data_IF_546204919634
#
_entry.id   IF_546204919634
#
_cell.length_a   1.000
_cell.length_b   1.000
_cell.length_c   1.000
_cell.angle_alpha   90.00
_cell.angle_beta   90.00
_cell.angle_gamma   90.00
#
_symmetry.space_group_name_H-M   'P 1'
#
loop_
_entity.id
_entity.type
_entity.pdbx_description
1 polymer ?
#
# COMPACT_ATOMS: atom_id res chain seq x y z
N UNK A 1 -7.70 14.73 -9.55
CA UNK A 1 -7.99 13.03 -8.89
C UNK A 1 -9.77 12.45 -8.73
N UNK A 2 -9.59 13.28 -7.19
CA UNK A 2 -11.06 13.46 -7.01
C UNK A 2 -11.94 13.63 -7.81
N UNK A 3 -11.97 14.21 -9.37
CA UNK A 3 -12.74 14.66 -10.60
C UNK A 3 -12.53 13.03 -11.43
N UNK A 4 -11.52 12.13 -11.58
CA UNK A 4 -11.56 10.95 -12.18
C UNK A 4 -12.96 9.76 -11.62
N UNK A 5 -12.79 9.87 -9.88
CA UNK A 5 -13.40 9.48 -9.17
C UNK A 5 -14.89 9.42 -9.13
N UNK A 6 -14.91 11.00 -8.99
CA UNK A 6 -15.96 11.64 -9.50
C UNK A 6 -16.95 11.73 -10.52
N UNK A 7 -16.00 11.81 -11.63
CA UNK A 7 -16.71 11.94 -13.31
C UNK A 7 -16.64 10.17 -13.14
N UNK A 8 -16.47 9.51 -12.61
CA UNK A 8 -16.89 8.04 -12.85
C UNK A 8 -17.92 7.71 -12.24
N UNK A 9 -17.94 8.23 -10.56
CA UNK A 9 -19.37 8.38 -9.90
C UNK A 9 -20.51 8.99 -10.62
N UNK A 10 -20.10 10.28 -11.22
CA UNK A 10 -21.11 11.48 -12.13
C UNK A 10 -21.28 10.24 -13.72
N UNK A 11 -20.59 9.53 -14.01
CA UNK A 11 -21.21 8.62 -15.03
C UNK A 11 -21.96 7.75 -14.83
N UNK A 12 -22.00 7.09 -13.51
CA UNK A 12 -22.53 5.52 -13.54
C UNK A 12 -23.99 6.60 -13.13
N UNK A 13 -24.26 7.16 -11.98
CA UNK A 13 -25.47 7.83 -12.13
C UNK A 13 -26.41 8.90 -12.80
N UNK A 14 -25.70 8.77 -14.18
CA UNK A 14 -26.23 9.43 -15.23
C UNK A 14 -26.90 8.31 -15.96
N UNK A 15 -27.01 7.24 -15.64
CA UNK A 15 -27.91 6.17 -16.23
C UNK A 15 -29.62 6.29 -15.58
N UNK A 16 -30.20 6.82 -16.81
CA UNK A 16 -31.81 7.26 -16.12
C UNK A 16 -32.40 5.74 -15.60
N UNK A 17 -33.56 6.17 -14.83
CA UNK A 17 -34.63 4.72 -14.07
C UNK A 17 -35.06 4.29 -15.71
N UNK A 18 -34.84 3.10 -16.25
CA UNK A 18 -35.23 2.21 -16.12
C UNK A 18 -36.32 1.39 -15.90
N UNK A 19 -37.51 2.03 -16.02
CA UNK A 19 -38.82 1.48 -15.49
C UNK A 19 -39.23 0.38 -15.91
N UNK A 20 -39.37 -0.73 -15.01
CA UNK A 20 -39.25 -2.25 -15.15
C UNK A 20 -38.95 -2.69 -13.79
N UNK A 21 -40.05 -3.47 -12.80
CA UNK A 21 -40.41 -3.68 -11.95
C UNK A 21 -39.50 -4.98 -11.40
N UNK A 22 -39.20 -5.69 -12.35
CA UNK A 22 -38.93 -7.11 -12.37
C UNK A 22 -38.02 -7.90 -13.37
N UNK A 23 -36.48 -7.54 -13.51
CA UNK A 23 -35.61 -8.81 -12.86
C UNK A 23 -34.34 -7.65 -12.35
N UNK A 24 -34.65 -6.84 -11.35
CA UNK A 24 -33.38 -6.06 -10.57
C UNK A 24 -32.49 -8.01 -9.67
N UNK A 25 -33.51 -8.36 -9.11
CA UNK A 25 -33.38 -9.21 -8.23
C UNK A 25 -32.39 -10.23 -8.49
N UNK A 26 -32.79 -10.53 -10.17
CA UNK A 26 -31.60 -11.68 -10.48
C UNK A 26 -30.35 -11.35 -11.14
N UNK A 27 -30.39 -10.05 -11.71
CA UNK A 27 -29.40 -9.12 -12.00
C UNK A 27 -28.45 -9.28 -10.94
N UNK A 28 -28.60 -8.94 -9.81
CA UNK A 28 -28.17 -8.81 -8.25
C UNK A 28 -27.56 -10.02 -8.17
N UNK A 29 -28.24 -11.46 -7.82
CA UNK A 29 -28.04 -12.81 -7.66
C UNK A 29 -26.89 -13.38 -8.72
N UNK A 30 -27.21 -12.84 -9.95
CA UNK A 30 -25.84 -13.07 -11.21
C UNK A 30 -24.75 -13.03 -10.82
N UNK A 31 -24.71 -11.48 -10.26
CA UNK A 31 -23.73 -10.23 -9.84
C UNK A 31 -22.58 -10.72 -8.88
N UNK A 32 -24.03 -11.51 -7.56
CA UNK A 32 -22.93 -12.21 -6.90
C UNK A 32 -22.24 -13.00 -6.30
N UNK A 33 -22.00 -13.97 -8.16
CA UNK A 33 -21.37 -15.07 -8.52
C UNK A 33 -20.70 -14.45 -9.63
N UNK A 34 -20.24 -13.03 -9.57
CA UNK A 34 -19.11 -12.73 -10.65
C UNK A 34 -17.99 -13.43 -10.49
N UNK A 35 -17.39 -14.77 -11.35
CA UNK A 35 -16.40 -15.48 -11.11
C UNK A 35 -15.02 -14.58 -12.22
N UNK A 36 -13.62 -15.36 -11.55
CA UNK A 36 -12.69 -14.64 -12.39
C UNK A 36 -12.78 -14.18 -13.79
N UNK A 37 -13.26 -14.93 -14.45
CA UNK A 37 -13.75 -13.97 -15.60
C UNK A 37 -14.20 -12.57 -15.59
N UNK A 38 -15.29 -12.37 -15.11
CA UNK A 38 -16.13 -11.25 -15.30
C UNK A 38 -15.62 -10.24 -14.65
N UNK A 39 -14.66 -10.53 -13.16
CA UNK A 39 -13.49 -9.52 -13.16
C UNK A 39 -12.32 -8.94 -13.89
N UNK A 40 -11.85 -9.80 -14.77
CA UNK A 40 -11.11 -9.57 -15.68
C UNK A 40 -11.44 -8.73 -16.59
N UNK A 41 -12.58 -9.22 -17.54
CA UNK A 41 -13.20 -8.47 -18.55
C UNK A 41 -13.71 -6.95 -18.05
N UNK A 42 -13.95 -7.00 -16.59
CA UNK A 42 -14.46 -5.76 -15.87
C UNK A 42 -12.80 -5.08 -15.98
N UNK A 43 -12.00 -5.36 -15.44
CA UNK A 43 -10.48 -4.25 -15.04
C UNK A 43 -9.72 -3.88 -16.35
N UNK A 44 -10.13 -4.93 -17.60
CA UNK A 44 -9.85 -4.64 -19.14
C UNK A 44 -10.48 -3.81 -19.84
N UNK A 45 -12.28 -3.79 -19.52
CA UNK A 45 -13.06 -2.52 -20.42
C UNK A 45 -12.60 -1.58 -19.12
N UNK A 46 -12.27 -0.92 -18.45
CA UNK A 46 -12.06 0.12 -17.38
C UNK A 46 -10.64 0.39 -17.55
N UNK A 47 -9.79 -0.39 -17.68
CA UNK A 47 -8.38 -0.19 -17.87
C UNK A 47 -7.39 0.13 -16.31
N UNK A 48 -8.45 -0.59 -15.11
CA UNK A 48 -7.88 -0.61 -13.70
C UNK A 48 -6.74 -0.80 -13.48
N UNK A 49 -5.92 -1.63 -13.91
CA UNK A 49 -4.19 -1.88 -13.99
C UNK A 49 -3.60 -1.18 -14.43
N UNK A 50 -3.80 -0.72 -15.52
CA UNK A 50 -2.85 0.64 -15.90
C UNK A 50 -2.86 1.41 -15.45
N UNK A 51 -4.48 2.15 -14.85
CA UNK A 51 -4.35 3.32 -13.14
C UNK A 51 -3.56 2.81 -12.23
N UNK A 52 -3.78 1.72 -11.98
CA UNK A 52 -2.70 0.92 -10.77
C UNK A 52 -1.75 0.88 -11.26
N UNK A 53 -1.38 0.56 -11.86
CA UNK A 53 0.21 0.16 -11.82
C UNK A 53 0.94 1.73 -11.95
N UNK A 54 0.09 2.81 -12.65
CA UNK A 54 0.78 3.98 -12.75
C UNK A 54 0.98 4.65 -11.43
N UNK A 55 -0.10 4.65 -10.61
CA UNK A 55 -0.05 5.29 -9.49
C UNK A 55 1.10 4.29 -8.23
N UNK A 56 1.50 2.88 -8.54
CA UNK A 56 2.08 2.37 -8.08
C UNK A 56 3.90 2.79 -8.29
N UNK A 57 4.07 3.18 -9.60
CA UNK A 57 5.27 3.55 -10.32
C UNK A 57 5.43 5.38 -9.63
N UNK A 58 4.63 6.08 -9.34
CA UNK A 58 4.24 7.08 -8.82
C UNK A 58 5.23 7.14 -7.36
N UNK A 59 4.08 5.97 -6.67
CA UNK A 59 4.80 5.63 -5.33
C UNK A 59 6.23 5.73 -4.78
N UNK A 60 6.68 4.35 -5.70
CA UNK A 60 7.92 3.93 -5.81
C UNK A 60 8.99 5.24 -5.86
N UNK A 61 8.65 5.73 -7.30
CA UNK A 61 9.39 7.33 -7.38
C UNK A 61 9.56 8.16 -6.56
N UNK A 62 8.03 8.59 -5.69
CA UNK A 62 8.56 9.61 -4.50
C UNK A 62 9.33 9.12 -3.68
N UNK A 63 8.75 7.20 -2.97
CA UNK A 63 9.89 7.06 -2.50
C UNK A 63 10.86 6.99 -2.12
N UNK A 64 11.48 6.60 -3.39
CA UNK A 64 13.00 6.74 -4.03
C UNK A 64 13.74 8.06 -3.66
N UNK A 65 12.92 8.97 -4.55
CA UNK A 65 13.01 10.21 -4.52
C UNK A 65 13.27 10.91 -3.25
N UNK A 66 12.73 10.67 -2.17
CA UNK A 66 12.23 11.11 -0.71
C UNK A 66 14.30 10.41 0.19
N UNK A 67 14.52 9.32 -0.24
CA UNK A 67 15.62 8.63 -0.01
C UNK A 67 16.56 9.14 -0.16
N UNK A 68 16.83 9.48 -1.47
CA UNK A 68 17.98 10.13 -2.15
C UNK A 68 18.22 11.69 -1.50
N UNK A 69 16.89 12.27 -1.23
CA UNK A 69 17.13 13.56 -0.63
C UNK A 69 17.86 13.47 0.89
N UNK A 70 17.14 12.22 1.36
CA UNK A 70 17.51 12.38 3.03
C UNK A 70 18.56 12.17 2.66
N UNK A 71 19.48 11.02 2.01
CA UNK A 71 20.94 11.15 2.27
C UNK A 71 21.84 12.00 1.54
N UNK A 72 21.42 12.39 0.69
CA UNK A 72 21.82 13.56 0.16
C UNK A 72 22.50 14.75 1.52
N UNK A 73 20.66 14.96 2.04
CA UNK A 73 21.30 15.93 3.01
C UNK A 73 21.97 15.48 4.36
N UNK A 74 21.52 14.11 4.51
CA UNK A 74 23.19 13.39 5.61
C UNK A 74 24.47 13.69 5.25
N UNK A 75 24.34 13.18 3.95
CA UNK A 75 26.14 12.93 3.00
C UNK A 75 26.79 14.92 3.23
N UNK A 76 26.00 15.79 3.32
CA UNK A 76 25.95 17.41 2.95
C UNK A 76 25.79 18.24 4.32
N UNK A 77 25.56 17.55 5.53
CA UNK A 77 25.54 18.28 6.59
C UNK A 77 26.70 17.37 7.46
N UNK A 78 27.81 17.97 7.61
CA UNK A 78 28.63 16.91 8.80
C UNK A 78 28.47 17.86 9.63
N UNK A 79 28.67 17.26 11.25
CA UNK A 79 28.52 17.79 12.53
C UNK A 79 29.80 17.65 13.46
N UNK A 80 29.98 18.37 14.31
CA UNK A 80 31.06 18.10 14.82
C UNK A 80 31.49 16.85 15.95
N UNK A 81 32.19 16.54 15.88
CA UNK A 81 32.29 14.78 16.51
C UNK A 81 32.34 14.94 18.12
N UNK A 82 31.93 15.58 18.63
CA UNK A 82 32.19 16.22 20.32
C UNK A 82 30.48 15.49 20.37
N UNK A 83 30.84 13.97 21.62
CA UNK A 83 29.91 13.46 22.61
C UNK A 83 29.05 12.57 21.41
N UNK A 84 29.57 11.82 20.64
CA UNK A 84 29.09 10.86 19.82
C UNK A 84 28.82 9.14 20.57
N UNK A 85 29.61 8.96 21.30
CA UNK A 85 29.23 7.64 22.10
C UNK A 85 28.09 7.42 22.67
N UNK A 86 27.46 8.94 23.73
CA UNK A 86 26.66 9.23 24.65
C UNK A 86 25.10 9.35 23.62
N UNK A 87 25.49 9.83 22.25
CA UNK A 87 24.30 9.86 21.66
C UNK A 87 23.83 8.63 20.54
N UNK A 88 24.96 7.44 20.02
CA UNK A 88 24.78 6.42 19.58
C UNK A 88 23.89 5.72 20.27
N UNK A 89 24.00 5.57 21.72
CA UNK A 89 23.09 4.55 21.83
C UNK A 89 21.61 4.66 22.22
N UNK A 90 21.47 6.12 22.58
CA UNK A 90 20.18 6.90 22.26
C UNK A 90 19.68 6.62 21.08
N UNK A 91 20.25 6.74 20.18
CA UNK A 91 19.78 6.54 18.11
C UNK A 91 19.21 5.04 17.80
N UNK A 92 20.28 4.57 18.94
CA UNK A 92 20.51 2.91 18.11
C UNK A 92 18.51 2.54 18.98
N UNK A 93 18.58 2.39 20.23
CA UNK A 93 17.37 2.57 20.89
C UNK A 93 16.39 3.48 19.94
N UNK A 94 16.14 4.32 19.59
CA UNK A 94 14.96 4.83 19.10
C UNK A 94 15.22 4.54 17.71
N UNK A 95 15.90 3.76 16.99
CA UNK A 95 16.06 3.14 15.53
C UNK A 95 15.60 2.06 15.65
N UNK A 96 15.59 0.91 16.89
CA UNK A 96 15.13 -0.15 17.35
C UNK A 96 13.50 -0.12 17.88
N UNK A 97 13.05 0.81 18.59
CA UNK A 97 11.65 1.16 19.07
C UNK A 97 11.22 1.85 16.90
N UNK A 98 11.57 2.25 16.70
CA UNK A 98 10.94 2.68 15.12
C UNK A 98 10.67 1.58 14.33
N UNK A 99 11.44 0.35 14.00
CA UNK A 99 11.68 -0.99 13.73
C UNK A 99 10.22 -1.66 14.20
N UNK A 100 10.48 -1.50 15.40
CA UNK A 100 9.54 -2.82 16.40
C UNK A 100 7.91 -1.74 16.02
N UNK A 101 7.79 -0.76 15.86
CA UNK A 101 6.72 0.21 15.75
C UNK A 101 6.02 -0.09 14.13
N UNK A 102 7.40 -0.23 13.04
CA UNK A 102 6.69 -0.32 11.68
C UNK A 102 6.44 -1.89 11.72
N UNK A 103 6.96 -2.74 12.15
CA UNK A 103 6.73 -4.33 12.15
C UNK A 103 5.31 -4.56 12.94
N UNK A 104 4.83 -3.95 14.14
CA UNK A 104 3.92 -4.24 14.49
C UNK A 104 2.58 -2.99 13.65
N UNK A 105 2.67 -1.89 13.20
CA UNK A 105 1.87 -1.41 12.40
C UNK A 105 1.80 -2.16 11.38
N UNK A 106 2.86 -3.19 10.40
CA UNK A 106 2.42 -3.46 8.93
C UNK A 106 1.52 -5.14 9.60
N UNK A 107 2.00 -5.84 11.27
CA UNK A 107 0.79 -6.49 11.22
C UNK A 107 -0.94 -6.02 11.31
N UNK A 108 -0.59 -5.26 12.00
CA UNK A 108 -1.82 -4.90 12.41
C UNK A 108 -2.74 -4.08 11.39
N UNK A 109 -2.31 -3.55 10.95
CA UNK A 109 -2.77 -2.82 9.39
C UNK A 109 -3.32 -4.21 8.11
N UNK A 110 -2.00 -5.00 8.36
CA UNK A 110 -2.48 -6.25 7.35
C UNK A 110 -2.96 -7.16 7.50
N UNK A 111 -3.65 -7.33 8.80
CA UNK A 111 -4.29 -8.27 10.02
C UNK A 111 -6.05 -7.48 9.09
N UNK A 112 -5.78 -6.34 9.75
CA UNK A 112 -6.85 -5.46 9.63
C UNK A 112 -7.80 -5.14 8.22
N UNK A 113 -6.81 -5.04 7.19
CA UNK A 113 -6.80 -4.99 5.51
C UNK A 113 -7.23 -6.37 5.31
N UNK A 114 -6.50 -7.24 5.44
CA UNK A 114 -7.13 -8.71 5.04
C UNK A 114 -8.53 -8.84 5.40
N UNK A 115 -8.88 -8.84 6.86
CA UNK A 115 -10.28 -8.60 7.43
C UNK A 115 -11.15 -7.99 6.59
N UNK A 116 -11.21 -6.68 6.44
CA UNK A 116 -11.81 -5.63 5.31
C UNK A 116 -12.23 -6.14 4.07
N UNK A 117 -10.81 -7.09 3.67
CA UNK A 117 -11.39 -8.00 2.34
C UNK A 117 -12.17 -9.07 2.09
N UNK A 118 -12.50 -9.46 3.41
CA UNK A 118 -13.46 -10.97 3.66
C UNK A 118 -14.94 -10.52 4.01
N UNK A 119 -15.18 -9.38 3.57
CA UNK A 119 -16.67 -9.18 4.06
C UNK A 119 -17.40 -8.82 2.68
N UNK A 120 -18.42 -9.97 2.62
CA UNK A 120 -19.09 -9.83 1.82
C UNK A 120 -19.84 -8.90 0.91
N UNK A 121 -19.83 -8.86 -0.71
CA UNK A 121 -19.75 -7.88 -1.62
C UNK A 121 -20.96 -7.76 -2.30
N UNK A 122 -21.86 -6.91 -2.59
CA UNK A 122 -23.15 -7.42 -2.95
C UNK A 122 -22.76 -6.99 -4.55
N UNK A 123 -21.90 -6.12 -4.99
CA UNK A 123 -21.82 -5.91 -6.58
C UNK A 123 -20.54 -6.36 -6.96
N UNK A 124 -19.84 -6.52 -8.40
CA UNK A 124 -18.81 -7.07 -9.11
C UNK A 124 -18.29 -5.80 -9.08
N UNK A 125 -18.64 -4.51 -8.96
CA UNK A 125 -18.16 -3.29 -8.53
C UNK A 125 -17.49 -3.35 -7.16
N UNK A 126 -18.40 -3.10 -6.22
CA UNK A 126 -17.63 -3.35 -4.64
C UNK A 126 -16.65 -4.27 -4.86
N UNK A 127 -16.71 -5.53 -5.61
CA UNK A 127 -15.41 -6.65 -5.32
C UNK A 127 -13.85 -5.51 -5.81
N UNK A 128 -14.40 -5.31 -7.32
CA UNK A 128 -13.23 -4.38 -7.47
C UNK A 128 -12.44 -3.17 -7.08
N UNK A 129 -14.11 -2.52 -6.38
CA UNK A 129 -12.93 -1.21 -5.88
C UNK A 129 -12.31 -1.77 -4.72
N UNK A 130 -13.32 -2.81 -3.34
CA UNK A 130 -12.28 -3.56 -2.40
C UNK A 130 -11.06 -3.61 -2.94
N UNK A 131 -11.07 -4.55 -4.09
CA UNK A 131 -8.90 -5.47 -4.08
C UNK A 131 -8.33 -4.02 -4.33
N UNK A 132 -8.84 -3.32 -5.58
CA UNK A 132 -8.38 -1.23 -5.32
C UNK A 132 -7.94 -0.79 -4.45
N UNK A 133 -8.83 -0.57 -3.42
CA UNK A 133 -8.61 0.13 -2.12
C UNK A 133 -7.69 -0.47 -1.07
N UNK A 134 -7.72 -1.99 -1.41
CA UNK A 134 -6.73 -2.50 -0.66
C UNK A 134 -5.10 -2.33 -1.61
N UNK A 135 -5.03 -2.71 -2.70
CA UNK A 135 -3.60 -1.96 -2.91
C UNK A 135 -3.13 -0.97 -2.89
N UNK A 136 -4.38 0.10 -2.70
CA UNK A 136 -4.30 1.73 -2.72
C UNK A 136 -3.55 1.78 -1.15
N UNK A 137 -4.65 1.13 -0.05
CA UNK A 137 -4.19 1.52 1.25
C UNK A 137 -2.83 0.96 1.77
N UNK A 138 -2.33 -0.01 1.51
CA UNK A 138 -1.27 -1.34 1.28
C UNK A 138 -0.34 -0.26 0.99
N UNK A 139 -0.01 0.48 -0.34
CA UNK A 139 1.05 1.16 -0.58
C UNK A 139 1.23 2.24 -0.22
N UNK A 140 -0.20 3.47 0.54
CA UNK A 140 0.15 4.36 0.75
C UNK A 140 0.92 3.96 1.98
N UNK A 141 0.57 2.59 3.17
CA UNK A 141 1.13 2.57 4.32
C UNK A 141 2.55 2.16 4.26
N UNK A 142 2.85 1.60 3.08
CA UNK A 142 4.41 1.10 3.18
C UNK A 142 5.05 2.74 3.14
N UNK A 143 4.46 3.59 2.27
CA UNK A 143 5.11 5.04 1.90
C UNK A 143 5.16 5.26 2.90
N UNK A 144 3.95 5.70 3.85
CA UNK A 144 3.90 6.67 4.72
C UNK A 144 5.00 5.90 5.96
N UNK A 145 5.29 4.33 6.04
CA UNK A 145 6.57 4.10 7.21
C UNK A 145 8.02 4.47 6.39
N UNK A 146 7.93 4.24 4.72
CA UNK A 146 8.98 5.12 4.38
C UNK A 146 9.29 6.36 4.58
N UNK A 147 8.63 7.19 4.60
CA UNK A 147 8.26 8.66 4.99
C UNK A 147 8.73 8.71 6.69
N UNK A 148 8.57 7.83 7.66
CA UNK A 148 8.84 8.35 8.93
C UNK A 148 10.14 7.58 9.17
N UNK A 149 10.98 6.52 8.33
CA UNK A 149 11.82 6.05 8.52
C UNK A 149 12.99 7.35 7.94
N UNK A 150 12.71 7.98 6.82
CA UNK A 150 13.55 9.08 6.47
C UNK A 150 13.43 10.27 7.73
N UNK A 151 12.46 10.14 8.17
CA UNK A 151 12.12 11.44 9.41
C UNK A 151 13.48 10.82 10.35
N UNK A 152 13.76 9.86 10.70
CA UNK A 152 14.49 9.20 11.68
C UNK A 152 15.75 9.31 11.28
N UNK A 153 16.40 9.16 10.07
CA UNK A 153 17.46 9.77 9.25
C UNK A 153 17.87 10.55 9.35
N UNK A 154 17.38 11.90 9.09
CA UNK A 154 16.98 13.45 9.15
C UNK A 154 17.16 13.50 10.54
N UNK A 155 16.70 13.32 11.54
CA UNK A 155 16.85 13.73 12.77
C UNK A 155 18.14 13.21 13.44
N UNK A 156 18.26 11.84 13.29
CA UNK A 156 19.94 10.99 13.33
C UNK A 156 21.03 11.91 12.67
N UNK A 157 20.87 12.55 11.66
CA UNK A 157 21.35 13.84 11.24
C UNK A 157 22.20 15.21 11.63
N UNK A 158 20.48 15.26 12.12
CA UNK A 158 20.65 16.54 13.20
C UNK A 158 21.24 16.63 14.70
N UNK A 159 21.45 15.15 15.20
CA UNK A 159 22.26 14.65 16.49
C UNK A 159 23.65 14.66 15.98
N UNK A 160 24.27 14.46 14.69
CA UNK A 160 25.46 14.13 14.72
C UNK A 160 25.54 13.11 13.58
N UNK A 161 24.83 12.49 13.65
CA UNK A 161 25.14 11.30 13.23
C UNK A 161 25.59 10.86 11.62
N UNK A 162 26.71 10.24 10.90
CA UNK A 162 27.19 10.59 9.76
C UNK A 162 26.89 8.73 8.88
N UNK A 163 26.13 8.80 8.17
CA UNK A 163 25.61 7.47 7.24
C UNK A 163 27.11 6.97 7.01
N UNK A 164 28.15 7.81 6.42
CA UNK A 164 29.22 7.13 6.41
C UNK A 164 30.42 6.54 7.05
N UNK A 165 29.82 6.97 8.58
CA UNK A 165 30.68 7.11 9.29
C UNK A 165 30.84 5.62 9.99
N UNK A 166 31.81 5.06 10.74
CA UNK A 166 31.52 3.47 11.12
C UNK A 166 29.97 2.88 11.84
N UNK A 167 29.63 4.33 12.49
CA UNK A 167 28.34 4.12 13.38
C UNK A 167 27.48 4.43 12.46
N UNK A 168 26.96 4.67 11.32
CA UNK A 168 26.37 5.09 10.48
C UNK A 168 25.37 3.98 9.66
N UNK A 169 25.93 2.75 9.98
CA UNK A 169 25.40 1.24 9.88
C UNK A 169 23.65 1.25 10.59
N UNK A 170 23.73 1.92 12.01
CA UNK A 170 22.58 2.00 12.34
C UNK A 170 22.22 2.61 11.81
N UNK A 171 22.17 4.25 10.95
CA UNK A 171 20.95 5.13 10.28
C UNK A 171 20.83 4.52 9.15
N UNK A 172 21.96 3.49 8.38
CA UNK A 172 21.37 3.27 7.35
C UNK A 172 20.08 1.55 7.65
N UNK A 173 19.53 1.44 8.65
CA UNK A 173 18.56 0.43 9.21
C UNK A 173 17.29 1.67 9.21
N UNK A 174 17.17 2.87 9.23
CA UNK A 174 15.72 3.57 9.12
C UNK A 174 15.28 3.11 7.74
N UNK A 175 16.27 2.91 6.74
CA UNK A 175 15.65 2.78 5.44
C UNK A 175 15.16 1.38 5.37
N UNK A 176 15.24 0.81 6.50
CA UNK A 176 14.52 -0.98 6.08
C UNK A 176 13.10 -0.66 5.74
N UNK A 177 12.11 0.46 6.23
CA UNK A 177 10.63 0.41 4.99
C UNK A 177 11.07 1.18 4.30
N UNK A 178 11.67 1.57 3.45
CA UNK A 178 11.97 2.34 2.11
C UNK A 178 12.92 0.77 1.12
N UNK A 179 13.21 0.08 1.69
CA UNK A 179 13.67 -1.04 1.16
C UNK A 179 11.97 -2.00 0.73
N UNK A 180 11.70 -1.86 2.00
CA UNK A 180 10.30 -2.81 1.91
C UNK A 180 9.19 -2.32 0.34
N UNK A 181 9.31 -0.74 0.44
CA UNK A 181 8.66 -0.07 -0.56
C UNK A 181 9.49 -0.79 -1.66
N UNK A 182 10.98 -1.07 -2.43
CA UNK A 182 11.25 -0.84 -3.23
C UNK A 182 11.33 -2.45 -3.67
N UNK A 183 11.32 -3.27 -2.72
CA UNK A 183 10.65 -4.83 -2.99
C UNK A 183 9.62 -4.99 -3.37
N UNK A 184 8.82 -4.27 -2.53
CA UNK A 184 7.29 -4.20 -3.21
C UNK A 184 6.88 -3.84 -4.41
N UNK A 185 7.46 -2.44 -4.77
CA UNK A 185 7.79 -2.17 -5.54
C UNK A 185 7.56 -2.95 -7.22
N UNK A 186 8.87 -3.53 -6.85
CA UNK A 186 9.36 -4.30 -7.87
C UNK A 186 8.32 -5.62 -8.06
N UNK A 187 8.37 -6.34 -6.70
CA UNK A 187 7.58 -7.62 -6.70
C UNK A 187 6.30 -7.82 -6.88
N UNK A 188 5.45 -6.75 -6.22
CA UNK A 188 3.97 -6.72 -6.32
C UNK A 188 3.51 -5.37 -7.19
N UNK A 189 3.49 -5.70 -8.91
CA UNK A 189 3.11 -4.72 -9.56
C UNK A 189 1.48 -4.98 -9.33
N UNK A 190 0.79 -4.46 -9.82
CA UNK A 190 -0.79 -4.46 -9.91
C UNK A 190 -1.27 -4.58 -11.49
N UNK A 191 -0.59 -6.13 -11.70
CA UNK A 191 -1.10 -6.36 -13.18
C UNK A 191 -2.57 -6.95 -13.13
N UNK A 192 -3.14 -7.04 -14.25
CA UNK A 192 -4.22 -7.94 -14.05
C UNK A 192 -4.78 -8.98 -13.64
N UNK A 193 -3.81 -9.96 -13.80
CA UNK A 193 -3.75 -11.58 -13.18
C UNK A 193 -3.37 -11.31 -11.55
N UNK A 194 -2.84 -10.42 -11.26
CA UNK A 194 -2.66 -10.30 -10.01
C UNK A 194 -3.56 -9.88 -9.15
N UNK A 195 -4.44 -9.30 -9.63
CA UNK A 195 -6.23 -8.68 -9.16
C UNK A 195 -6.67 -9.88 -9.20
N UNK A 196 -6.90 -10.48 -10.63
CA UNK A 196 -7.60 -11.29 -10.43
C UNK A 196 -7.45 -12.55 -9.12
N UNK A 197 -5.68 -12.72 -8.98
CA UNK A 197 -5.68 -13.80 -7.97
C UNK A 197 -6.17 -13.56 -6.59
N UNK A 198 -6.09 -12.53 -6.36
CA UNK A 198 -6.32 -11.44 -5.20
C UNK A 198 -7.69 -11.69 -5.10
N UNK A 199 -8.71 -11.54 -5.85
CA UNK A 199 -9.72 -12.14 -5.75
C UNK A 199 -10.06 -13.00 -5.89
N UNK A 200 -9.76 -14.21 -6.47
CA UNK A 200 -9.83 -15.64 -6.57
C UNK A 200 -9.59 -16.34 -5.22
N UNK A 201 -8.78 -15.78 -4.63
CA UNK A 201 -8.24 -15.83 -2.80
C UNK A 201 -9.27 -15.50 -2.17
N UNK A 202 -9.84 -14.50 -2.55
CA UNK A 202 -11.13 -14.27 -1.60
C UNK A 202 -12.50 -14.78 -1.87
N UNK A 203 -12.88 -15.33 -2.90
CA UNK A 203 -13.65 -16.42 -3.48
C UNK A 203 -13.36 -17.98 -2.70
N UNK A 204 -12.22 -18.35 -2.86
CA UNK A 204 -11.41 -19.67 -2.03
C UNK A 204 -11.54 -19.49 -0.92
N UNK A 205 -10.85 -18.28 0.15
CA UNK A 205 -10.97 -18.21 1.58
C UNK A 205 -11.70 -17.84 2.49
N UNK A 206 -12.81 -17.96 1.28
CA UNK A 206 -14.40 -17.64 2.20
C UNK A 206 -14.81 -18.72 1.90
N UNK A 207 -15.05 -19.99 1.03
CA UNK A 207 -15.71 -21.09 1.00
C UNK A 207 -14.46 -21.87 1.87
N UNK A 208 -13.42 -22.17 2.36
CA UNK A 208 -12.96 -22.43 3.23
C UNK A 208 -12.40 -22.36 4.62
N UNK A 209 -13.16 -21.07 4.79
CA UNK A 209 -13.35 -20.48 6.89
C UNK A 209 -15.24 -20.57 6.52
N UNK A 210 -15.98 -21.49 5.81
CA UNK A 210 -16.75 -21.78 6.45
C UNK A 210 -17.43 -23.52 6.41
N UNK A 211 -16.03 -23.93 6.45
CA UNK A 211 -16.70 -25.54 6.79
C UNK A 211 -15.48 -26.03 7.67
N UNK A 212 -15.76 -25.42 9.04
CA UNK A 212 -15.54 -25.98 9.96
C UNK A 212 -15.88 -26.13 10.86
N UNK A 213 -16.52 -27.10 11.47
CA UNK A 213 -17.20 -27.32 12.88
C UNK A 213 -16.50 -26.49 14.08
#
# INVERSE_FOLDING_TARGET
>A
MLHAILAWHAAADNHAPMDGSAPIHQAEEAVAKAGPAEFSAFLERYQVDIALQRRHFMRLAVGLAASLVAVAYNAFHKHAEQGIQERSYTIEWMILIHLVLCLMVILFYGWRLRAGLRKHAATLREQVLRVVDFVHRWGNLLLFLAATGHGVLVFGTLLGLDVFSHDGRVLLMTLTPTLLVIIHGITQIPTRDRLVSIHDRLLTGGAAAGGAP
#
